data_IF_081963245750
#
_entry.id   IF_081963245750
#
_cell.length_a   1.000
_cell.length_b   1.000
_cell.length_c   1.000
_cell.angle_alpha   90.00
_cell.angle_beta   90.00
_cell.angle_gamma   90.00
#
_symmetry.space_group_name_H-M   'P 1'
#
loop_
_entity.id
_entity.type
_entity.pdbx_description
1 polymer ?
#
# COMPACT_ATOMS: atom_id res chain seq x y z
N UNK A 1 17.20 41.55 -52.80
CA UNK A 1 16.67 42.11 -51.95
C UNK A 1 16.69 42.47 -51.11
N UNK A 2 18.07 43.46 -50.14
CA UNK A 2 18.55 43.85 -49.44
C UNK A 2 19.40 42.27 -47.97
N UNK A 3 20.54 41.90 -47.56
CA UNK A 3 21.71 43.25 -47.29
C UNK A 3 21.09 44.07 -46.35
N UNK A 4 21.23 44.31 -45.12
CA UNK A 4 22.52 44.85 -44.40
C UNK A 4 22.43 44.42 -43.08
N UNK A 5 23.42 43.76 -42.29
CA UNK A 5 24.38 44.55 -42.19
C UNK A 5 24.69 43.65 -40.48
N UNK A 6 25.62 42.48 -40.18
CA UNK A 6 26.97 42.56 -39.97
C UNK A 6 27.26 42.94 -38.55
N UNK A 7 27.54 42.22 -38.14
CA UNK A 7 28.84 42.59 -37.23
C UNK A 7 29.00 43.60 -36.04
N UNK A 8 29.53 43.68 -34.73
CA UNK A 8 31.14 43.15 -34.35
C UNK A 8 30.84 42.53 -32.74
N UNK A 9 31.41 41.48 -32.47
CA UNK A 9 32.76 41.20 -32.36
C UNK A 9 33.27 42.60 -31.27
N UNK A 10 33.20 42.40 -29.89
CA UNK A 10 34.67 41.90 -29.38
C UNK A 10 34.64 41.74 -27.63
N UNK A 11 34.98 41.06 -27.38
CA UNK A 11 36.20 41.22 -25.96
C UNK A 11 36.77 39.98 -26.05
N UNK A 12 37.67 39.95 -26.68
CA UNK A 12 38.94 39.36 -26.69
C UNK A 12 39.60 39.60 -25.58
N UNK A 13 40.70 39.25 -24.92
CA UNK A 13 41.51 39.33 -24.44
C UNK A 13 42.00 38.25 -23.57
N UNK A 14 43.08 36.98 -24.13
CA UNK A 14 43.69 36.36 -23.32
C UNK A 14 43.83 35.71 -22.20
N UNK A 15 44.66 34.42 -22.03
CA UNK A 15 45.69 33.86 -22.79
C UNK A 15 45.79 32.32 -22.86
N UNK A 16 46.04 31.50 -23.52
CA UNK A 16 46.73 30.00 -23.77
C UNK A 16 47.72 30.02 -22.81
N UNK A 17 47.85 28.83 -21.68
CA UNK A 17 49.56 28.32 -21.58
C UNK A 17 48.60 27.06 -20.80
N UNK A 18 48.77 25.72 -21.29
CA UNK A 18 49.63 24.83 -21.52
C UNK A 18 50.34 24.66 -20.24
N UNK A 19 50.74 23.92 -19.40
CA UNK A 19 51.58 22.66 -18.95
C UNK A 19 51.35 21.20 -19.08
N UNK A 20 51.24 20.29 -18.83
CA UNK A 20 51.64 18.98 -18.45
C UNK A 20 52.74 18.63 -16.71
N UNK A 21 52.47 17.56 -16.74
CA UNK A 21 53.28 17.12 -15.74
C UNK A 21 53.68 18.08 -14.60
N UNK A 22 53.92 17.55 -13.28
CA UNK A 22 54.90 17.14 -12.19
C UNK A 22 53.62 15.72 -11.06
N UNK A 23 55.05 14.69 -11.52
CA UNK A 23 54.74 13.55 -10.17
C UNK A 23 55.07 14.01 -9.04
N UNK A 24 54.52 13.55 -7.64
CA UNK A 24 54.96 13.00 -6.85
C UNK A 24 54.49 13.90 -5.02
N UNK A 25 54.46 13.43 -3.79
CA UNK A 25 54.52 12.64 -3.34
C UNK A 25 53.65 11.51 -3.03
N UNK A 26 53.45 10.63 -2.45
CA UNK A 26 52.65 9.84 -1.60
C UNK A 26 53.39 10.16 -0.25
N UNK A 27 53.26 10.55 0.94
CA UNK A 27 52.89 10.71 2.49
C UNK A 27 51.85 10.63 2.85
N UNK A 28 51.17 10.10 3.87
CA UNK A 28 50.65 10.14 5.44
C UNK A 28 49.92 11.57 5.98
N UNK A 29 48.63 11.69 6.14
CA UNK A 29 47.92 11.78 7.40
C UNK A 29 46.20 11.77 6.98
N UNK A 30 46.46 10.77 7.50
CA UNK A 30 44.60 10.15 8.23
C UNK A 30 43.16 10.85 7.32
N UNK A 31 42.39 10.05 6.61
CA UNK A 31 41.12 10.17 7.00
C UNK A 31 40.26 10.11 8.33
N UNK A 32 40.32 11.02 9.39
CA UNK A 32 39.54 10.31 10.54
C UNK A 32 38.39 11.56 10.45
N UNK A 33 37.67 10.76 9.21
CA UNK A 33 35.79 11.07 9.49
C UNK A 33 35.64 10.60 10.95
N UNK A 34 35.36 11.58 11.84
CA UNK A 34 35.00 11.04 12.94
C UNK A 34 33.85 10.26 12.37
N UNK A 35 33.92 9.06 13.05
CA UNK A 35 32.36 8.25 13.87
C UNK A 35 31.89 9.08 14.31
N UNK A 36 30.06 9.98 14.47
CA UNK A 36 29.79 10.17 15.43
C UNK A 36 29.51 9.23 16.47
N UNK A 37 30.16 10.10 17.85
CA UNK A 37 30.37 8.33 18.60
C UNK A 37 29.37 8.39 19.27
N UNK A 38 28.79 7.19 19.18
CA UNK A 38 28.15 6.30 20.35
C UNK A 38 27.50 7.26 21.32
N UNK A 39 26.35 7.59 20.85
CA UNK A 39 25.20 7.56 22.20
C UNK A 39 25.43 6.04 22.53
N UNK A 40 25.80 5.64 23.14
CA UNK A 40 25.21 4.04 23.84
C UNK A 40 24.30 3.94 24.03
N UNK A 41 23.59 2.81 23.56
CA UNK A 41 22.26 2.38 23.67
C UNK A 41 21.67 2.50 24.80
N UNK A 42 20.82 4.09 24.91
CA UNK A 42 20.19 4.24 26.10
C UNK A 42 18.64 3.51 25.99
N UNK A 43 18.81 2.92 27.51
CA UNK A 43 17.67 1.81 27.78
C UNK A 43 16.15 2.00 27.67
N UNK A 44 15.84 3.90 27.79
CA UNK A 44 14.83 4.54 27.61
C UNK A 44 14.67 5.73 26.34
N UNK A 45 13.39 5.97 25.29
CA UNK A 45 13.59 6.93 24.49
C UNK A 45 12.19 6.46 22.95
N UNK A 46 13.00 6.62 22.54
CA UNK A 46 12.01 6.21 21.11
C UNK A 46 13.06 4.95 20.39
N UNK A 47 12.45 4.15 19.72
CA UNK A 47 12.86 3.20 19.08
C UNK A 47 13.83 3.36 17.66
N UNK A 48 14.63 3.55 17.62
CA UNK A 48 16.11 3.20 17.51
C UNK A 48 16.66 4.43 17.74
N UNK A 49 17.12 5.08 18.98
CA UNK A 49 17.57 5.53 20.00
C UNK A 49 17.99 4.44 20.96
N UNK A 50 16.66 4.02 21.44
CA UNK A 50 17.01 2.72 22.24
C UNK A 50 17.23 1.65 22.07
N UNK A 51 18.10 0.83 23.35
CA UNK A 51 18.39 -0.71 23.30
C UNK A 51 19.66 -1.02 22.21
N UNK A 52 19.72 -2.48 22.13
CA UNK A 52 21.03 -2.61 21.64
C UNK A 52 20.47 -2.35 20.06
N UNK A 53 21.30 -1.71 19.25
CA UNK A 53 21.19 -1.56 17.51
C UNK A 53 21.74 -3.10 16.92
N UNK A 54 20.64 -4.24 16.91
CA UNK A 54 20.96 -4.89 16.05
C UNK A 54 19.70 -4.96 14.56
N UNK A 55 20.41 -5.76 13.53
CA UNK A 55 20.33 -5.75 12.08
C UNK A 55 19.04 -6.78 12.75
N UNK A 56 17.93 -6.26 12.14
CA UNK A 56 16.76 -7.58 12.16
C UNK A 56 16.67 -8.50 10.86
N UNK A 57 17.14 -9.66 11.31
CA UNK A 57 16.60 -10.83 9.94
C UNK A 57 15.37 -10.20 9.40
N UNK A 58 14.94 -10.77 8.28
CA UNK A 58 13.35 -10.93 8.30
C UNK A 58 13.52 -12.30 7.25
N UNK A 59 12.63 -12.76 8.37
CA UNK A 59 12.15 -14.15 8.66
C UNK A 59 10.71 -14.64 7.86
N UNK A 60 10.60 -15.61 6.97
CA UNK A 60 9.15 -16.19 6.30
C UNK A 60 8.33 -16.41 7.11
N UNK A 61 7.26 -15.73 7.58
CA UNK A 61 6.37 -15.92 8.09
C UNK A 61 5.79 -17.91 8.40
N UNK A 62 5.68 -18.19 9.63
CA UNK A 62 5.41 -19.63 10.16
C UNK A 62 4.16 -20.01 9.11
N UNK A 63 3.80 -21.23 8.90
CA UNK A 63 2.53 -21.23 7.92
C UNK A 63 1.31 -21.51 9.03
N UNK A 64 1.11 -21.51 10.54
CA UNK A 64 0.63 -21.56 11.59
C UNK A 64 0.37 -20.02 11.53
N UNK A 65 0.78 -18.82 10.97
CA UNK A 65 0.30 -17.73 11.33
C UNK A 65 -0.43 -17.75 9.72
N UNK A 66 0.03 -18.18 8.64
CA UNK A 66 -0.65 -17.81 7.22
C UNK A 66 -2.36 -18.20 7.69
N UNK A 67 -3.21 -16.99 7.20
CA UNK A 67 -4.12 -17.09 7.42
C UNK A 67 -4.91 -16.52 5.98
N UNK A 68 -4.65 -17.38 5.27
CA UNK A 68 -5.28 -17.36 3.44
C UNK A 68 -6.05 -18.65 3.43
N UNK A 69 -7.54 -17.72 3.01
CA UNK A 69 -8.43 -18.74 2.03
C UNK A 69 -8.05 -19.49 0.44
N UNK A 70 -8.25 -20.90 1.09
CA UNK A 70 -7.73 -21.84 -0.44
C UNK A 70 -8.50 -21.91 -1.60
N UNK A 71 -8.44 -22.16 -2.42
CA UNK A 71 -9.36 -21.70 -3.77
C UNK A 71 -10.29 -23.16 -3.56
N UNK A 72 -10.09 -24.34 -3.08
CA UNK A 72 -11.20 -25.67 -3.00
C UNK A 72 -11.96 -25.26 -1.83
N UNK A 73 -11.68 -24.65 -0.56
CA UNK A 73 -12.57 -24.29 0.46
C UNK A 73 -13.10 -22.88 -0.10
N UNK A 74 -12.86 -22.30 -0.98
CA UNK A 74 -13.82 -21.29 -1.63
C UNK A 74 -15.09 -21.56 -2.22
N UNK A 75 -14.58 -22.46 -3.09
CA UNK A 75 -15.59 -23.11 -4.06
C UNK A 75 -16.72 -24.28 -3.40
N UNK A 76 -16.10 -24.84 -2.17
CA UNK A 76 -17.11 -25.59 -1.70
C UNK A 76 -18.28 -24.70 -0.68
N UNK A 77 -17.65 -23.12 -0.10
CA UNK A 77 -17.83 -22.28 0.63
C UNK A 77 -18.96 -21.65 -0.41
N UNK A 78 -19.09 -21.49 -1.67
CA UNK A 78 -20.06 -20.97 -2.56
C UNK A 78 -21.19 -21.52 -3.02
N UNK A 79 -20.96 -22.97 -3.01
CA UNK A 79 -22.06 -23.99 -3.53
C UNK A 79 -22.69 -24.47 -2.15
N UNK A 80 -22.23 -24.10 -0.77
CA UNK A 80 -22.80 -24.11 0.58
C UNK A 80 -23.98 -23.34 0.92
N UNK A 81 -23.54 -22.09 0.26
CA UNK A 81 -24.51 -20.64 0.22
C UNK A 81 -25.46 -20.95 -0.84
N UNK A 82 -25.17 -21.15 -2.06
CA UNK A 82 -26.41 -21.48 -3.03
C UNK A 82 -27.31 -22.36 -2.11
N UNK A 83 -27.18 -23.15 -1.88
CA UNK A 83 -28.08 -24.69 -1.56
C UNK A 83 -28.81 -24.14 -0.47
N UNK A 84 -28.06 -23.16 0.71
CA UNK A 84 -28.93 -23.17 1.73
C UNK A 84 -29.48 -21.83 1.92
N UNK A 85 -28.94 -21.00 0.86
CA UNK A 85 -29.21 -19.32 0.63
C UNK A 85 -28.78 -18.60 2.10
N UNK A 86 -29.97 -17.11 2.02
CA UNK A 86 -29.33 -16.22 3.23
C UNK A 86 -30.20 -16.82 4.43
N UNK A 87 -29.77 -16.37 5.33
CA UNK A 87 -30.10 -16.39 6.90
C UNK A 87 -31.13 -15.36 7.17
N UNK A 88 -32.43 -15.12 7.98
CA UNK A 88 -33.57 -13.91 7.75
C UNK A 88 -32.89 -12.58 8.50
N UNK A 89 -31.73 -12.47 9.19
CA UNK A 89 -30.82 -11.09 9.56
C UNK A 89 -29.65 -10.57 8.44
N UNK A 90 -29.67 -11.50 7.50
CA UNK A 90 -28.90 -11.56 6.21
C UNK A 90 -30.11 -10.84 5.29
N UNK A 91 -30.77 -11.36 5.28
CA UNK A 91 -31.96 -10.81 4.34
C UNK A 91 -32.55 -9.46 4.73
N UNK A 92 -32.68 -9.50 6.05
CA UNK A 92 -33.20 -7.89 6.74
C UNK A 92 -32.09 -6.82 6.06
N UNK A 93 -30.65 -7.20 6.33
CA UNK A 93 -29.54 -6.31 6.18
C UNK A 93 -29.75 -5.87 4.81
N UNK A 94 -29.95 -6.88 3.64
CA UNK A 94 -30.38 -6.32 2.19
C UNK A 94 -31.09 -5.32 1.92
N UNK A 95 -32.45 -5.39 2.72
CA UNK A 95 -33.77 -4.35 2.61
C UNK A 95 -33.02 -3.25 2.71
N UNK A 96 -32.65 -3.06 4.00
CA UNK A 96 -31.53 -2.18 4.59
C UNK A 96 -30.83 -1.55 4.06
N UNK A 97 -29.88 -2.13 2.93
CA UNK A 97 -28.56 -1.76 1.97
C UNK A 97 -29.40 -1.28 0.81
N UNK A 98 -30.53 -1.82 0.76
CA UNK A 98 -31.09 -1.78 -0.59
C UNK A 98 -31.98 -0.08 -0.76
N UNK A 99 -32.15 0.00 0.81
CA UNK A 99 -32.82 1.65 0.84
C UNK A 99 -31.64 2.63 1.06
N UNK A 100 -30.44 2.08 0.83
CA UNK A 100 -29.17 2.92 1.75
C UNK A 100 -28.84 3.69 2.83
N UNK A 101 -29.70 2.75 4.18
CA UNK A 101 -29.76 3.10 5.37
C UNK A 101 -28.39 2.47 6.02
N UNK A 102 -27.46 2.86 5.61
CA UNK A 102 -26.20 1.89 6.01
C UNK A 102 -25.84 1.90 7.70
N UNK A 103 -26.19 2.99 8.33
CA UNK A 103 -26.00 3.52 9.47
C UNK A 103 -26.53 2.82 10.44
N UNK A 104 -28.29 2.21 9.78
CA UNK A 104 -29.06 1.33 10.27
C UNK A 104 -28.82 -0.15 10.22
N UNK A 105 -28.24 -0.62 9.11
CA UNK A 105 -27.72 -1.62 9.13
C UNK A 105 -26.17 -2.36 10.04
N UNK A 106 -25.91 -1.46 10.10
CA UNK A 106 -24.42 -1.44 10.73
C UNK A 106 -25.08 -1.76 12.60
N UNK A 107 -25.93 -0.66 13.00
CA UNK A 107 -26.49 -0.97 14.34
C UNK A 107 -27.27 -2.00 14.27
N UNK A 108 -28.01 -2.36 13.35
CA UNK A 108 -28.64 -3.99 13.09
C UNK A 108 -27.80 -5.25 13.15
N UNK A 109 -26.63 -5.02 12.41
CA UNK A 109 -25.89 -5.98 12.38
C UNK A 109 -24.99 -6.39 13.85
N UNK A 110 -24.39 -5.34 14.39
CA UNK A 110 -23.92 -5.32 15.72
C UNK A 110 -24.66 -5.73 16.89
N UNK A 111 -25.84 -5.38 16.55
CA UNK A 111 -26.97 -6.32 17.96
C UNK A 111 -27.20 -7.99 17.58
N UNK A 112 -26.67 -8.45 16.39
CA UNK A 112 -26.60 -9.55 16.24
C UNK A 112 -25.46 -10.55 16.29
N UNK A 113 -24.43 -10.32 15.97
CA UNK A 113 -23.07 -10.52 15.60
C UNK A 113 -22.22 -9.84 17.34
N UNK A 114 -22.61 -8.95 17.98
CA UNK A 114 -22.24 -8.47 19.05
C UNK A 114 -20.80 -7.09 18.26
N UNK A 115 -19.70 -7.99 17.66
CA UNK A 115 -18.98 -6.68 17.88
C UNK A 115 -18.84 -6.00 16.37
N UNK A 116 -18.50 -4.79 16.58
CA UNK A 116 -18.30 -3.74 15.24
C UNK A 116 -17.69 -3.98 14.14
N UNK A 117 -16.43 -4.91 14.10
CA UNK A 117 -15.63 -5.70 13.26
C UNK A 117 -16.33 -6.69 12.52
N UNK A 118 -17.02 -7.37 13.26
CA UNK A 118 -18.08 -8.65 12.27
C UNK A 118 -19.00 -7.96 11.89
N UNK A 119 -19.88 -7.19 12.14
CA UNK A 119 -20.71 -6.30 11.50
C UNK A 119 -19.63 -5.49 10.26
N UNK A 120 -19.03 -4.49 10.51
CA UNK A 120 -18.60 -4.14 9.11
C UNK A 120 -18.57 -5.60 7.91
N UNK A 121 -17.59 -6.46 8.51
CA UNK A 121 -17.47 -7.75 7.36
C UNK A 121 -18.76 -8.14 6.87
N UNK A 122 -19.88 -8.59 7.93
CA UNK A 122 -21.12 -8.99 7.21
C UNK A 122 -21.52 -7.64 6.56
N UNK A 123 -21.71 -6.16 6.42
CA UNK A 123 -22.30 -4.86 5.59
C UNK A 123 -21.54 -5.58 4.55
N UNK A 124 -19.97 -5.75 4.60
CA UNK A 124 -19.34 -5.61 3.05
C UNK A 124 -19.53 -7.08 2.43
N UNK A 125 -20.00 -8.17 3.22
CA UNK A 125 -20.16 -9.16 2.25
C UNK A 125 -21.66 -8.90 2.04
N UNK A 126 -22.70 -8.92 2.52
CA UNK A 126 -23.83 -8.34 1.87
C UNK A 126 -23.94 -7.33 0.79
N UNK A 127 -23.32 -6.35 1.02
CA UNK A 127 -22.90 -4.95 -0.09
C UNK A 127 -22.40 -5.59 -1.41
N UNK A 128 -21.40 -6.51 -1.41
CA UNK A 128 -21.15 -7.26 -2.36
C UNK A 128 -22.01 -8.39 -2.99
N UNK A 129 -22.70 -9.10 -2.55
CA UNK A 129 -23.83 -9.75 -2.65
C UNK A 129 -24.74 -8.87 -3.85
N UNK A 130 -25.53 -7.72 -2.92
CA UNK A 130 -26.06 -6.69 -4.15
C UNK A 130 -25.89 -6.10 -5.27
N UNK A 131 -24.28 -6.07 -5.27
CA UNK A 131 -23.30 -5.26 -6.42
C UNK A 131 -23.77 -7.21 -7.56
N UNK A 132 -23.12 -8.09 -6.99
CA UNK A 132 -23.13 -9.29 -7.61
C UNK A 132 -24.97 -9.36 -8.79
N UNK A 133 -25.77 -9.44 -7.54
CA UNK A 133 -27.25 -8.85 -8.28
C UNK A 133 -27.59 -8.27 -9.50
N UNK A 134 -26.87 -7.43 -8.98
CA UNK A 134 -27.38 -6.12 -10.15
C UNK A 134 -26.33 -6.75 -11.26
N UNK A 135 -24.91 -7.13 -11.10
CA UNK A 135 -24.25 -7.38 -12.46
C UNK A 135 -25.26 -8.40 -12.82
N UNK A 136 -25.26 -9.49 -12.32
CA UNK A 136 -26.12 -10.29 -13.06
C UNK A 136 -27.62 -10.34 -13.64
N UNK A 137 -27.77 -9.15 -13.03
CA UNK A 137 -29.36 -8.51 -13.98
C UNK A 137 -29.29 -8.05 -15.18
N UNK A 138 -28.03 -7.56 -15.52
CA UNK A 138 -27.78 -6.09 -16.37
C UNK A 138 -27.47 -7.46 -17.58
N UNK A 139 -26.51 -8.03 -17.26
CA UNK A 139 -26.12 -9.15 -18.44
C UNK A 139 -27.49 -10.11 -18.71
N UNK A 140 -28.55 -10.43 -17.67
CA UNK A 140 -29.88 -11.33 -18.23
C UNK A 140 -30.62 -10.39 -19.35
N UNK A 141 -30.25 -8.96 -19.21
CA UNK A 141 -31.30 -8.25 -20.09
C UNK A 141 -30.23 -7.71 -21.44
N UNK A 142 -29.58 -7.79 -21.56
CA UNK A 142 -28.08 -7.92 -22.48
C UNK A 142 -28.50 -9.16 -24.07
N UNK A 143 -28.95 -10.21 -23.19
CA UNK A 143 -28.55 -11.60 -23.99
C UNK A 143 -30.30 -11.59 -24.59
N UNK A 144 -31.17 -10.85 -23.43
CA UNK A 144 -32.31 -11.25 -24.27
C UNK A 144 -33.12 -10.27 -24.84
N UNK A 145 -32.49 -8.63 -25.26
CA UNK A 145 -32.23 -8.36 -26.40
C UNK A 145 -31.51 -9.25 -27.97
#
# INVERSE_FOLDING_TARGET
MGLWHRMLTQTSYTLQREENTEELPRALHLPFRMPTQNAGAVAVGLKGVRGHRTTKNVVKERPSRMRKLNKHVKFVRDIAREVCGLAPYEKRTIELLRVGRDKRALKFLKRRLGTHLRAKGKRDEMSRTLTSQRKAQSHKKDVKE
#
